data_IF_727558933423
#
_entry.id   IF_727558933423
#
_cell.length_a   1.000
_cell.length_b   1.000
_cell.length_c   1.000
_cell.angle_alpha   90.00
_cell.angle_beta   90.00
_cell.angle_gamma   90.00
#
_symmetry.space_group_name_H-M   'P 1'
#
loop_
_entity.id
_entity.type
_entity.pdbx_description
1 polymer ?
#
# COMPACT_ATOMS: atom_id res chain seq x y z
N UNK A 1 -11.66 28.34 -23.69
CA UNK A 1 -11.59 28.19 -22.27
C UNK A 1 -12.14 26.61 -22.08
N UNK A 2 -11.41 25.34 -21.61
CA UNK A 2 -11.51 24.08 -21.35
C UNK A 2 -13.08 24.01 -21.09
N UNK A 3 -14.33 23.70 -21.63
CA UNK A 3 -15.47 22.59 -20.84
C UNK A 3 -15.16 21.56 -19.92
N UNK A 4 -14.53 20.96 -20.10
CA UNK A 4 -13.99 19.65 -18.73
C UNK A 4 -12.25 19.56 -18.87
N UNK A 5 -11.87 19.41 -17.10
CA UNK A 5 -10.92 18.76 -17.70
C UNK A 5 -10.52 17.56 -16.32
N UNK A 6 -10.50 16.80 -16.45
CA UNK A 6 -10.22 16.10 -16.04
C UNK A 6 -8.60 15.07 -15.17
N UNK A 7 -8.66 15.33 -14.33
CA UNK A 7 -6.93 15.02 -13.58
C UNK A 7 -7.80 13.36 -12.62
N UNK A 8 -6.01 12.94 -12.66
CA UNK A 8 -6.10 11.09 -11.97
C UNK A 8 -4.80 11.63 -10.71
N UNK A 9 -5.43 11.62 -9.60
CA UNK A 9 -4.64 11.39 -8.63
C UNK A 9 -4.59 9.75 -7.63
N UNK A 10 -3.08 9.32 -7.55
CA UNK A 10 -3.01 8.03 -6.84
C UNK A 10 -2.05 8.42 -5.25
N UNK A 11 -2.97 8.26 -3.87
CA UNK A 11 -2.51 7.93 -3.04
C UNK A 11 -2.11 6.57 -2.71
N UNK A 12 -0.45 6.77 -1.94
CA UNK A 12 -0.45 5.40 -0.99
C UNK A 12 -0.80 5.70 0.34
N UNK A 13 -1.48 5.33 1.02
CA UNK A 13 -2.22 5.51 2.71
C UNK A 13 -1.12 5.07 3.55
N UNK A 14 -0.56 5.27 4.38
CA UNK A 14 0.29 5.02 5.60
C UNK A 14 -0.27 3.84 6.26
N UNK A 15 0.24 2.96 7.16
CA UNK A 15 -0.15 2.09 7.70
C UNK A 15 -0.73 2.68 9.04
N UNK A 16 -0.65 3.68 9.69
CA UNK A 16 -1.58 4.14 10.51
C UNK A 16 -1.98 5.46 10.19
N UNK A 17 -2.82 5.51 9.04
CA UNK A 17 -3.39 6.12 8.49
C UNK A 17 -4.89 5.33 7.62
N UNK A 18 -6.03 6.08 7.24
CA UNK A 18 -7.34 5.76 6.94
C UNK A 18 -7.36 6.40 5.49
N UNK A 19 -8.01 5.51 4.46
CA UNK A 19 -8.73 6.21 3.17
C UNK A 19 -9.56 7.67 3.72
N UNK A 20 -10.30 7.58 4.66
CA UNK A 20 -10.94 8.66 4.70
C UNK A 20 -10.45 9.30 5.41
N UNK A 21 -9.40 9.25 5.78
CA UNK A 21 -8.18 10.76 6.46
C UNK A 21 -7.32 11.05 5.11
N UNK A 22 -7.11 10.64 4.10
CA UNK A 22 -6.48 10.92 2.68
C UNK A 22 -7.44 11.55 2.16
N UNK A 23 -9.01 11.38 2.11
CA UNK A 23 -10.42 11.32 1.46
C UNK A 23 -10.45 13.66 2.05
N UNK A 24 -10.54 13.23 3.79
CA UNK A 24 -10.93 14.39 4.05
C UNK A 24 -9.46 15.47 4.13
N UNK A 25 -8.21 15.57 4.00
CA UNK A 25 -7.26 16.11 3.52
C UNK A 25 -7.29 16.43 2.13
N UNK A 26 -7.72 15.62 1.19
CA UNK A 26 -7.33 16.21 -0.18
C UNK A 26 -8.98 16.98 -0.60
N UNK A 27 -9.83 16.87 0.23
CA UNK A 27 -11.12 17.71 -0.19
C UNK A 27 -10.64 19.31 0.88
N UNK A 28 -10.03 19.29 2.32
CA UNK A 28 -9.59 20.31 2.45
C UNK A 28 -8.56 21.07 1.86
N UNK A 29 -7.85 20.48 1.03
CA UNK A 29 -6.54 21.18 0.00
C UNK A 29 -7.55 21.86 -0.85
N UNK A 30 -8.21 20.84 -1.84
CA UNK A 30 -9.16 21.44 -2.73
C UNK A 30 -10.06 22.21 -2.49
N UNK A 31 -10.37 22.62 -1.36
CA UNK A 31 -11.31 23.46 -0.96
C UNK A 31 -10.95 25.05 -1.09
N UNK A 32 -9.73 25.16 0.13
CA UNK A 32 -9.11 26.10 -0.34
C UNK A 32 -8.69 26.86 -1.45
N UNK A 33 -8.31 25.88 -2.55
CA UNK A 33 -8.16 26.21 -3.97
C UNK A 33 -9.66 26.65 -4.48
N UNK A 34 -10.53 26.00 -4.16
CA UNK A 34 -12.00 26.41 -5.23
C UNK A 34 -12.33 27.77 -4.18
N UNK A 35 -12.38 27.71 -3.00
CA UNK A 35 -12.62 28.93 -2.28
C UNK A 35 -11.40 30.29 -2.80
N UNK A 36 -10.52 30.20 -3.45
CA UNK A 36 -9.63 31.43 -4.32
C UNK A 36 -10.27 31.77 -5.30
N UNK A 37 -10.42 30.98 -6.66
CA UNK A 37 -11.26 30.73 -7.31
C UNK A 37 -12.75 30.86 -7.87
N UNK A 38 -13.98 31.08 -6.46
CA UNK A 38 -14.96 30.91 -6.92
C UNK A 38 -15.83 29.79 -7.34
N UNK A 39 -14.94 28.18 -7.21
CA UNK A 39 -15.56 27.30 -7.83
C UNK A 39 -16.45 26.29 -7.09
N UNK A 40 -17.22 25.75 -7.21
CA UNK A 40 -18.03 24.84 -6.25
C UNK A 40 -17.37 23.21 -6.02
N UNK A 41 -17.63 23.29 -4.83
CA UNK A 41 -16.55 21.90 -4.40
C UNK A 41 -17.74 20.95 -4.02
N UNK A 42 -17.54 19.39 -5.18
CA UNK A 42 -18.42 18.50 -4.38
C UNK A 42 -17.43 17.11 -4.46
N UNK A 43 -16.93 16.74 -3.38
CA UNK A 43 -16.43 15.90 -2.78
C UNK A 43 -16.69 15.07 -2.00
N UNK A 44 -16.72 13.49 -2.77
CA UNK A 44 -16.53 12.27 -2.07
C UNK A 44 -18.82 11.90 -1.60
N UNK A 45 -19.47 12.86 -2.38
CA UNK A 45 -20.74 12.84 -2.40
C UNK A 45 -21.11 11.70 -2.19
N UNK A 46 -21.95 10.91 -1.73
CA UNK A 46 -22.20 9.42 -1.54
C UNK A 46 -21.33 8.51 -1.17
N UNK A 47 -20.35 8.32 -0.68
CA UNK A 47 -18.80 7.73 -0.59
C UNK A 47 -19.76 7.38 0.78
N UNK A 48 -19.82 5.85 0.90
CA UNK A 48 -19.95 5.89 2.59
C UNK A 48 -18.68 5.62 3.60
N UNK A 49 -18.85 6.02 4.61
CA UNK A 49 -17.62 6.34 5.54
C UNK A 49 -16.81 7.54 5.35
N UNK A 50 -17.02 8.59 4.77
CA UNK A 50 -16.41 9.53 4.55
C UNK A 50 -17.87 10.92 4.98
N UNK A 51 -17.07 11.47 6.23
CA UNK A 51 -17.66 12.99 6.49
C UNK A 51 -16.53 13.54 6.47
N UNK A 52 -16.71 14.44 4.99
CA UNK A 52 -15.50 15.86 5.23
C UNK A 52 -15.77 16.64 5.60
N UNK A 53 -16.99 16.92 6.64
CA UNK A 53 -16.68 18.11 7.28
C UNK A 53 -16.91 19.28 6.76
N UNK A 54 -17.00 18.91 5.33
CA UNK A 54 -17.28 20.28 4.35
C UNK A 54 -18.91 21.09 4.28
N UNK A 55 -19.09 21.56 4.99
CA UNK A 55 -20.57 22.10 4.45
C UNK A 55 -21.22 22.24 3.28
N UNK A 56 -22.55 22.08 2.91
CA UNK A 56 -23.14 21.82 1.25
C UNK A 56 -22.96 22.79 0.60
N UNK A 57 -22.20 23.99 0.96
CA UNK A 57 -21.73 25.28 -0.27
C UNK A 57 -20.63 25.89 0.36
N UNK A 58 -19.20 25.15 0.95
CA UNK A 58 -17.95 26.09 0.57
C UNK A 58 -17.63 26.80 -0.95
N UNK A 59 -17.45 27.44 -1.12
CA UNK A 59 -17.35 28.36 -2.46
C UNK A 59 -18.67 29.62 -2.81
N UNK A 60 -19.22 29.95 -2.57
CA UNK A 60 -20.20 31.62 -2.02
C UNK A 60 -19.23 32.84 -1.75
N UNK A 61 -18.18 32.95 -1.75
CA UNK A 61 -17.28 34.19 -0.92
C UNK A 61 -17.77 35.08 -1.94
N UNK A 62 -17.45 36.60 -1.07
CA UNK A 62 -18.41 37.88 -2.22
C UNK A 62 -17.46 38.64 -3.08
N UNK A 63 -17.87 38.13 -4.32
CA UNK A 63 -17.35 38.52 -5.67
C UNK A 63 -15.54 39.32 -5.53
N UNK A 64 -14.26 38.38 -5.64
CA UNK A 64 -13.84 39.42 -5.90
C UNK A 64 -13.96 40.49 -7.38
N UNK A 65 -13.49 41.63 -7.09
CA UNK A 65 -13.91 42.83 -7.77
C UNK A 65 -13.93 43.02 -9.76
N UNK A 66 -13.79 41.50 -9.95
CA UNK A 66 -13.68 41.41 -11.81
C UNK A 66 -14.55 39.88 -12.25
N UNK A 67 -15.80 40.39 -11.56
CA UNK A 67 -16.58 39.14 -11.18
C UNK A 67 -16.71 38.84 -12.73
N UNK A 68 -15.90 37.72 -13.47
CA UNK A 68 -16.66 36.78 -14.47
C UNK A 68 -17.00 35.76 -13.53
N UNK A 69 -18.75 34.99 -13.69
CA UNK A 69 -19.03 34.28 -13.40
C UNK A 69 -18.45 32.69 -14.01
N UNK A 70 -17.80 32.69 -13.48
CA UNK A 70 -17.32 31.47 -14.01
C UNK A 70 -17.99 29.76 -12.67
N UNK A 71 -19.35 29.38 -13.68
CA UNK A 71 -20.13 28.60 -12.88
C UNK A 71 -19.27 27.42 -12.80
N UNK A 72 -17.93 27.01 -12.33
CA UNK A 72 -17.16 25.92 -12.02
C UNK A 72 -17.95 25.08 -11.01
N UNK A 73 -17.69 23.52 -11.00
CA UNK A 73 -17.91 22.82 -10.51
C UNK A 73 -16.81 21.70 -10.55
N UNK A 74 -15.98 21.22 -9.16
CA UNK A 74 -15.17 20.27 -8.79
C UNK A 74 -15.92 19.56 -8.26
N UNK A 75 -15.60 18.08 -9.48
CA UNK A 75 -16.05 17.16 -8.21
C UNK A 75 -14.85 16.13 -8.16
N UNK A 76 -14.82 15.84 -6.85
CA UNK A 76 -13.79 14.88 -6.39
C UNK A 76 -14.36 13.57 -5.92
N UNK A 77 -14.20 12.78 -7.00
CA UNK A 77 -14.32 10.89 -6.34
C UNK A 77 -13.34 9.90 -6.26
N UNK A 78 -13.51 8.94 -5.61
CA UNK A 78 -12.85 7.78 -5.32
C UNK A 78 -13.17 7.00 -6.85
N UNK A 79 -11.74 6.50 -7.38
CA UNK A 79 -11.66 4.88 -8.25
C UNK A 79 -12.05 4.19 -7.77
N UNK A 80 -10.63 3.75 -7.41
CA UNK A 80 -10.45 2.17 -6.91
C UNK A 80 -9.73 2.33 -5.56
N UNK A 81 -10.12 1.96 -3.98
CA UNK A 81 -9.42 2.03 -2.86
C UNK A 81 -9.12 0.39 -2.58
N UNK A 82 -8.04 0.75 -1.42
CA UNK A 82 -8.15 -0.64 -0.96
C UNK A 82 -7.43 -0.24 0.14
N UNK A 83 -8.00 -1.03 1.39
CA UNK A 83 -7.31 -1.33 2.82
C UNK A 83 -5.82 -1.33 2.76
N UNK A 84 -5.53 0.03 3.80
CA UNK A 84 -4.49 -0.12 4.54
C UNK A 84 -4.00 -2.00 4.97
N UNK A 85 -2.42 -2.59 4.09
CA UNK A 85 -2.08 -4.24 4.54
C UNK A 85 -2.12 -4.42 5.42
N UNK A 86 -2.89 -5.19 6.66
CA UNK A 86 -2.44 -5.16 8.13
C UNK A 86 -1.02 -5.55 8.09
N UNK A 87 -0.28 -4.99 9.15
CA UNK A 87 1.14 -5.48 9.93
C UNK A 87 1.05 -6.57 10.01
N UNK A 88 2.21 -7.63 9.43
CA UNK A 88 2.29 -8.70 9.53
C UNK A 88 3.38 -8.84 11.21
N UNK A 89 3.17 -9.67 11.62
CA UNK A 89 4.15 -9.77 13.05
C UNK A 89 5.38 -10.12 12.40
N UNK A 90 6.53 -9.51 13.06
CA UNK A 90 8.16 -9.61 13.01
C UNK A 90 8.81 -9.96 14.13
N UNK A 91 7.83 -10.54 14.64
CA UNK A 91 7.62 -11.40 15.66
C UNK A 91 7.74 -12.76 16.38
N UNK A 92 8.22 -13.67 17.35
CA UNK A 92 7.26 -15.06 17.37
C UNK A 92 7.58 -15.93 16.50
N UNK A 93 6.97 -17.37 16.81
CA UNK A 93 7.80 -18.66 16.20
C UNK A 93 7.78 -18.59 14.62
N UNK A 94 7.11 -18.07 13.96
CA UNK A 94 6.81 -18.02 12.30
C UNK A 94 7.81 -17.26 11.95
N UNK A 95 7.81 -15.64 12.69
CA UNK A 95 8.76 -14.66 12.27
C UNK A 95 10.57 -15.38 12.40
N UNK A 96 10.49 -16.06 13.85
CA UNK A 96 12.33 -16.82 13.98
C UNK A 96 12.30 -17.97 13.01
N UNK A 97 11.58 -18.52 12.57
CA UNK A 97 11.43 -19.84 12.04
C UNK A 97 11.93 -18.87 10.32
N UNK A 98 11.18 -17.74 9.63
CA UNK A 98 11.32 -17.33 8.78
C UNK A 98 12.91 -16.71 8.45
N UNK A 99 12.97 -15.72 9.77
CA UNK A 99 14.38 -15.13 9.73
C UNK A 99 15.46 -15.81 9.79
N UNK A 100 15.54 -17.42 10.64
CA UNK A 100 16.50 -18.51 10.12
C UNK A 100 16.50 -18.76 9.31
N UNK A 101 15.81 -19.10 8.15
CA UNK A 101 15.92 -19.32 7.34
C UNK A 101 16.60 -18.40 6.07
N UNK A 102 15.95 -17.40 6.41
CA UNK A 102 17.28 -15.81 5.71
C UNK A 102 18.69 -16.25 5.90
N UNK A 103 18.59 -16.32 7.53
CA UNK A 103 20.03 -16.03 8.11
C UNK A 103 21.35 -17.91 7.45
N UNK A 104 20.15 -18.35 7.47
CA UNK A 104 21.41 -20.13 7.36
C UNK A 104 21.41 -19.53 5.35
N UNK A 105 20.41 -19.21 4.76
CA UNK A 105 20.68 -19.27 3.13
C UNK A 105 21.58 -17.93 2.76
N UNK A 106 21.63 -17.22 3.13
CA UNK A 106 22.65 -15.99 2.98
C UNK A 106 23.76 -15.56 3.81
N UNK A 107 24.08 -16.94 4.80
CA UNK A 107 25.27 -17.04 5.81
C UNK A 107 26.65 -17.31 4.85
N UNK A 108 27.64 -16.09 5.48
CA UNK A 108 28.88 -16.23 4.85
C UNK A 108 29.69 -15.87 5.70
N UNK A 109 31.16 -16.44 5.29
CA UNK A 109 32.31 -15.79 6.40
C UNK A 109 32.47 -14.71 6.69
N UNK A 110 32.47 -14.53 8.33
CA UNK A 110 33.15 -12.92 9.00
C UNK A 110 31.57 -12.07 8.29
N UNK A 111 30.24 -12.40 8.02
CA UNK A 111 29.23 -11.99 8.29
C UNK A 111 27.87 -12.00 8.88
N UNK A 112 27.57 -10.98 9.46
CA UNK A 112 26.17 -11.52 10.16
C UNK A 112 25.30 -11.08 8.84
N UNK A 113 24.15 -12.29 9.11
CA UNK A 113 22.53 -11.44 8.40
C UNK A 113 21.82 -10.99 9.06
N UNK A 114 21.26 -10.33 9.19
CA UNK A 114 20.45 -9.36 10.21
C UNK A 114 19.13 -9.15 9.38
N UNK A 115 18.28 -10.23 9.18
CA UNK A 115 16.66 -9.57 8.67
C UNK A 115 15.84 -8.99 10.05
N UNK A 116 15.55 -8.06 8.76
CA UNK A 116 15.06 -7.05 9.41
C UNK A 116 13.23 -6.07 8.60
N UNK A 117 12.59 -5.76 9.20
CA UNK A 117 11.18 -5.62 8.62
C UNK A 117 10.92 -4.40 7.90
N UNK A 118 10.53 -4.52 6.60
CA UNK A 118 10.37 -3.11 6.01
C UNK A 118 9.55 -3.16 5.39
N UNK A 119 8.56 -1.99 4.93
CA UNK A 119 7.28 -1.60 4.46
C UNK A 119 7.45 -1.95 2.92
N UNK A 120 6.57 -3.12 1.98
CA UNK A 120 6.25 -2.59 0.53
C UNK A 120 5.18 -2.10 -0.07
N UNK A 121 5.11 -1.05 -0.90
CA UNK A 121 4.22 -0.18 -1.17
C UNK A 121 3.46 -1.10 -2.60
N UNK A 122 3.76 -2.33 -3.06
CA UNK A 122 3.21 -3.09 -4.05
C UNK A 122 1.94 -4.27 -2.52
N UNK A 123 1.00 -4.61 -3.86
CA UNK A 123 0.19 -4.91 -3.39
C UNK A 123 -1.12 -5.69 -4.03
N UNK A 124 -0.60 -6.00 -5.65
CA UNK A 124 -0.99 -6.72 -6.26
C UNK A 124 -2.19 -7.33 -6.02
N UNK A 125 -1.52 -8.52 -5.69
CA UNK A 125 -1.63 -10.14 -5.30
C UNK A 125 -2.36 -10.55 -3.54
N UNK A 126 -1.04 -9.78 -3.43
CA UNK A 126 -1.39 -9.87 -1.67
C UNK A 126 -2.43 -9.27 -1.45
N UNK A 127 -3.48 -8.99 -1.33
CA UNK A 127 -4.38 -8.08 -0.91
C UNK A 127 -5.39 -9.23 -0.88
N UNK A 128 -5.55 -10.12 -2.06
CA UNK A 128 -6.16 -11.45 -2.22
C UNK A 128 -5.98 -12.36 -0.81
N UNK A 129 -4.89 -12.53 -0.23
CA UNK A 129 -4.20 -13.23 0.11
C UNK A 129 -4.63 -13.17 1.98
N UNK A 130 -4.98 -11.74 2.16
CA UNK A 130 -4.89 -11.00 3.62
C UNK A 130 -5.45 -12.16 4.47
N UNK A 131 -6.81 -12.62 4.20
CA UNK A 131 -7.80 -13.65 5.07
C UNK A 131 -7.19 -14.66 4.99
N UNK A 132 -6.04 -15.34 4.49
CA UNK A 132 -5.65 -16.70 4.85
C UNK A 132 -4.44 -16.82 5.89
N UNK A 133 -3.73 -15.81 6.07
CA UNK A 133 -2.87 -15.76 7.10
C UNK A 133 -2.69 -14.50 8.03
N UNK A 134 -2.22 -14.22 9.21
CA UNK A 134 -1.65 -13.42 9.12
C UNK A 134 0.04 -13.40 9.22
N UNK A 135 0.63 -14.13 8.77
CA UNK A 135 1.78 -14.20 8.34
C UNK A 135 2.50 -14.21 7.10
N UNK A 136 2.10 -12.97 6.43
CA UNK A 136 2.52 -12.66 5.15
C UNK A 136 3.52 -11.81 4.87
N UNK A 137 4.99 -12.42 4.24
CA UNK A 137 6.08 -11.82 4.36
C UNK A 137 6.36 -11.52 2.72
N UNK A 138 6.42 -10.35 2.64
CA UNK A 138 6.34 -9.89 0.86
C UNK A 138 7.77 -9.23 0.80
N UNK A 139 8.82 -10.62 0.00
CA UNK A 139 10.03 -10.34 0.24
C UNK A 139 10.78 -11.04 -1.15
N UNK A 140 11.48 -10.81 -1.92
CA UNK A 140 12.27 -11.69 -2.72
C UNK A 140 13.52 -11.83 -2.23
N UNK A 141 13.39 -13.08 -2.35
CA UNK A 141 15.24 -13.79 -1.86
C UNK A 141 16.57 -13.38 -2.99
N UNK A 142 16.57 -12.06 -3.12
CA UNK A 142 17.96 -12.03 -4.09
C UNK A 142 18.14 -10.28 -3.48
N UNK A 143 19.89 -10.34 -3.74
CA UNK A 143 20.71 -9.06 -3.26
C UNK A 143 20.46 -7.76 -3.92
N UNK A 144 20.55 -7.07 -3.47
CA UNK A 144 20.65 -5.34 -4.23
C UNK A 144 21.74 -5.49 -5.31
N UNK A 145 21.48 -5.18 -6.77
CA UNK A 145 22.21 -5.17 -7.87
C UNK A 145 22.25 -7.15 -8.32
N UNK A 146 21.80 -7.75 -7.88
CA UNK A 146 21.49 -9.09 -8.59
C UNK A 146 20.53 -8.91 -9.28
N UNK A 147 19.20 -8.20 -9.54
CA UNK A 147 18.42 -8.10 -10.35
C UNK A 147 18.43 -6.41 -11.06
N UNK A 148 17.82 -6.78 -12.33
CA UNK A 148 17.87 -5.09 -13.07
C UNK A 148 16.58 -5.36 -13.89
N UNK A 149 16.25 -3.75 -14.08
CA UNK A 149 15.36 -3.61 -14.79
C UNK A 149 13.89 -4.13 -15.14
N UNK A 150 13.66 -3.88 -13.29
CA UNK A 150 12.18 -4.52 -13.00
C UNK A 150 11.11 -3.54 -13.41
N UNK A 151 9.97 -3.83 -14.35
CA UNK A 151 8.97 -3.46 -14.62
C UNK A 151 9.18 -2.89 -15.89
N UNK A 152 10.91 -3.36 -16.67
CA UNK A 152 11.02 -2.91 -17.78
C UNK A 152 10.69 -4.33 -18.99
N UNK A 153 11.09 -4.00 -20.41
CA UNK A 153 11.47 -5.12 -21.37
C UNK A 153 12.24 -5.59 -21.28
N UNK A 154 13.22 -5.31 -20.10
CA UNK A 154 14.48 -6.32 -20.20
C UNK A 154 14.79 -7.19 -18.86
N UNK A 155 14.36 -6.89 -18.08
CA UNK A 155 14.40 -7.94 -16.42
C UNK A 155 15.11 -8.71 -16.66
N UNK A 156 15.83 -8.88 -15.60
CA UNK A 156 17.03 -9.76 -15.59
C UNK A 156 17.54 -9.92 -14.11
N UNK A 157 18.03 -11.48 -13.57
CA UNK A 157 18.21 -12.04 -12.44
C UNK A 157 20.04 -12.18 -13.12
N UNK A 158 21.23 -12.00 -11.89
CA UNK A 158 22.47 -12.44 -12.23
C UNK A 158 22.45 -13.60 -11.51
N UNK A 159 22.80 -15.08 -12.10
CA UNK A 159 22.61 -16.87 -12.14
C UNK A 159 23.17 -16.83 -10.21
N UNK A 160 23.96 -15.71 -9.65
CA UNK A 160 24.29 -16.48 -8.53
C UNK A 160 22.80 -15.60 -7.53
N UNK A 161 22.57 -15.02 -7.84
CA UNK A 161 20.98 -14.36 -7.12
C UNK A 161 20.16 -15.30 -7.24
N UNK A 162 19.83 -15.73 -9.03
CA UNK A 162 19.01 -17.00 -9.10
C UNK A 162 19.31 -18.26 -8.20
N UNK A 163 20.40 -18.57 -7.44
CA UNK A 163 20.62 -19.80 -7.11
C UNK A 163 20.18 -19.94 -5.65
N UNK A 164 20.56 -18.20 -5.00
CA UNK A 164 20.18 -17.97 -3.95
C UNK A 164 19.11 -18.17 -3.31
N UNK A 165 18.01 -17.50 -4.39
CA UNK A 165 16.74 -17.76 -4.88
C UNK A 165 16.12 -19.12 -4.56
N UNK A 166 16.76 -20.35 -5.37
CA UNK A 166 16.54 -21.61 -5.36
C UNK A 166 16.79 -22.38 -4.16
N UNK A 167 18.12 -21.67 -4.01
CA UNK A 167 18.37 -22.40 -2.11
C UNK A 167 17.68 -22.09 -1.03
N UNK A 168 17.21 -20.18 -1.31
CA UNK A 168 16.27 -20.01 -0.19
C UNK A 168 14.75 -20.64 -0.20
N UNK A 169 14.07 -20.86 -1.37
CA UNK A 169 12.72 -21.76 -1.42
C UNK A 169 12.77 -23.10 -1.17
N UNK A 170 13.55 -23.94 -1.27
CA UNK A 170 14.25 -25.00 -0.68
C UNK A 170 14.19 -25.35 0.68
N UNK A 171 15.02 -24.27 1.55
CA UNK A 171 15.25 -24.08 2.56
C UNK A 171 13.96 -24.39 3.54
N UNK A 172 13.34 -22.91 2.74
CA UNK A 172 11.73 -22.60 3.38
C UNK A 172 10.76 -23.62 3.51
N UNK A 173 10.32 -24.21 2.35
CA UNK A 173 9.90 -25.61 2.06
C UNK A 173 10.09 -26.71 3.03
N UNK A 174 11.52 -27.06 3.16
CA UNK A 174 12.32 -27.63 4.30
C UNK A 174 11.74 -27.46 5.88
N UNK A 175 11.90 -26.48 5.94
CA UNK A 175 11.52 -25.72 7.24
C UNK A 175 10.19 -25.77 7.71
N UNK A 176 9.07 -25.22 6.73
CA UNK A 176 7.59 -25.25 7.12
C UNK A 176 6.62 -26.55 6.94
N UNK A 177 7.32 -27.49 6.17
CA UNK A 177 6.95 -28.78 5.64
C UNK A 177 7.04 -29.86 6.93
N UNK A 178 8.06 -29.69 7.73
CA UNK A 178 8.45 -30.38 8.94
C UNK A 178 7.37 -30.61 9.86
N UNK A 179 7.19 -31.56 10.56
CA UNK A 179 6.17 -31.69 12.21
C UNK A 179 6.01 -30.38 12.81
N UNK A 180 7.30 -29.44 13.47
CA UNK A 180 7.01 -28.22 13.93
C UNK A 180 6.21 -27.36 13.51
N UNK A 181 6.00 -27.56 12.03
CA UNK A 181 4.27 -26.53 11.74
C UNK A 181 3.58 -27.05 11.32
N UNK A 182 3.00 -28.32 11.95
CA UNK A 182 1.69 -28.76 11.81
C UNK A 182 0.53 -27.26 11.92
N UNK A 183 -0.08 -26.92 11.20
CA UNK A 183 -0.95 -26.03 10.90
C UNK A 183 -2.22 -26.30 12.04
N UNK A 184 -2.23 -25.83 13.20
CA UNK A 184 -3.33 -25.83 13.74
C UNK A 184 -4.62 -24.72 12.53
N UNK A 185 -5.31 -25.72 12.29
CA UNK A 185 -6.49 -24.79 11.44
C UNK A 185 -7.35 -23.86 11.86
N UNK A 186 -7.27 -23.54 13.34
CA UNK A 186 -8.00 -22.55 13.86
C UNK A 186 -6.82 -21.28 14.14
N UNK A 187 -6.39 -21.23 13.46
CA UNK A 187 -5.55 -19.99 13.35
C UNK A 187 -6.24 -18.87 11.70
N UNK A 188 -7.48 -19.08 12.31
CA UNK A 188 -7.49 -17.77 10.95
C UNK A 188 -7.28 -16.58 11.45
N UNK A 189 -7.36 -15.58 10.67
CA UNK A 189 -8.11 -14.32 10.79
C UNK A 189 -8.96 -13.90 11.04
N UNK A 190 -9.15 -12.78 12.42
CA UNK A 190 -9.96 -12.86 12.77
C UNK A 190 -10.80 -12.07 11.91
N UNK A 191 -12.32 -12.74 11.53
CA UNK A 191 -13.37 -12.08 10.64
C UNK A 191 -14.19 -10.70 11.13
N UNK A 192 -13.50 -9.52 11.37
CA UNK A 192 -13.79 -8.40 10.83
C UNK A 192 -12.94 -7.57 10.18
N UNK A 193 -13.23 -7.00 9.16
CA UNK A 193 -13.27 -5.67 8.82
C UNK A 193 -14.63 -5.48 7.69
#
# INVERSE_FOLDING_TARGET
MPELVTLGVNYRVAVHDSVADVQRNAARLAGAVADRYGIRLRAFEGEAGVDVGLGPESGAGPGTRNAVDYNGTLYIRTGKTSAPTPVTPADGPVWDAFAGVIRHTFAAPNRTVVPAAEGMTGNTDTRHYLNLSRNIFRWTPVRLGQFAGIHTYNEGVLMSGHMDMVKFYYNLVRVFSGDRFHLDASARAPSEL
#
